data_IF_669888150665
#
_entry.id   IF_669888150665
#
_cell.length_a   1.000
_cell.length_b   1.000
_cell.length_c   1.000
_cell.angle_alpha   90.00
_cell.angle_beta   90.00
_cell.angle_gamma   90.00
#
_symmetry.space_group_name_H-M   'P 1'
#
loop_
_entity.id
_entity.type
_entity.pdbx_description
1 polymer ?
#
# COMPACT_ATOMS: atom_id res chain seq x y z
N UNK A 1 16.24 -18.79 21.22
CA UNK A 1 15.96 -19.55 20.76
C UNK A 1 13.91 -19.21 20.50
N UNK A 2 13.61 -18.27 20.65
CA UNK A 2 11.84 -17.42 20.57
C UNK A 2 12.08 -16.16 19.26
N UNK A 3 13.64 -15.42 19.02
CA UNK A 3 13.55 -14.64 18.28
C UNK A 3 13.58 -14.77 16.85
N UNK A 4 13.79 -15.68 16.40
CA UNK A 4 13.59 -16.45 15.00
C UNK A 4 12.45 -16.57 14.81
N UNK A 5 11.32 -17.64 15.18
CA UNK A 5 10.15 -17.80 15.13
C UNK A 5 9.07 -16.68 15.07
N UNK A 6 9.35 -15.52 15.53
CA UNK A 6 8.86 -14.50 15.67
C UNK A 6 9.23 -13.46 14.37
N UNK A 7 10.69 -13.60 14.44
CA UNK A 7 11.21 -13.03 13.03
C UNK A 7 10.18 -13.50 11.81
N UNK A 8 11.05 -14.48 11.73
CA UNK A 8 10.09 -15.92 10.53
C UNK A 8 8.92 -15.51 10.22
N UNK A 9 7.97 -15.57 11.15
CA UNK A 9 6.13 -15.11 10.83
C UNK A 9 6.07 -13.83 10.96
N UNK A 10 6.66 -12.60 11.19
CA UNK A 10 6.58 -11.43 10.54
C UNK A 10 7.22 -11.66 9.39
N UNK A 11 8.48 -12.24 8.85
CA UNK A 11 8.39 -12.20 7.58
C UNK A 11 7.93 -12.86 6.40
N UNK A 12 7.02 -13.77 6.87
CA UNK A 12 6.04 -14.27 6.02
C UNK A 12 4.72 -13.67 5.74
N UNK A 13 4.50 -12.67 7.19
CA UNK A 13 3.27 -12.04 7.01
C UNK A 13 3.55 -10.45 6.04
N UNK A 14 5.30 -10.19 5.88
CA UNK A 14 5.31 -9.29 5.29
C UNK A 14 5.69 -9.96 3.42
N UNK A 15 6.28 -10.93 3.74
CA UNK A 15 6.51 -11.87 2.74
C UNK A 15 5.43 -12.11 1.53
N UNK A 16 4.15 -11.53 1.33
CA UNK A 16 3.22 -11.37 0.11
C UNK A 16 3.61 -10.16 -0.13
N UNK A 17 4.39 -9.63 0.41
CA UNK A 17 4.78 -7.63 -0.50
C UNK A 17 6.18 -8.05 -1.10
N UNK A 18 6.01 -9.35 -2.07
CA UNK A 18 7.34 -8.81 -3.12
C UNK A 18 7.85 -7.41 -3.36
N UNK A 19 8.73 -6.58 -3.14
CA UNK A 19 9.01 -5.84 -3.75
C UNK A 19 9.45 -5.59 -5.17
N UNK A 20 8.81 -4.34 -6.10
CA UNK A 20 9.10 -4.95 -7.48
C UNK A 20 10.07 -4.76 -8.04
N UNK A 21 10.72 -5.65 -8.86
CA UNK A 21 11.76 -5.26 -9.58
C UNK A 21 11.63 -3.84 -10.02
N UNK A 22 13.12 -3.57 -10.01
CA UNK A 22 14.01 -1.88 -9.85
C UNK A 22 12.40 -0.74 -10.80
N UNK A 23 12.78 -1.32 -11.99
CA UNK A 23 11.71 -0.58 -12.85
C UNK A 23 10.56 0.18 -12.80
N UNK A 24 10.04 -0.78 -12.19
CA UNK A 24 9.01 -0.34 -11.35
C UNK A 24 8.50 -0.04 -10.18
N UNK A 25 9.51 0.30 -9.35
CA UNK A 25 9.90 1.32 -7.94
C UNK A 25 8.79 2.95 -8.16
N UNK A 26 9.05 3.48 -9.41
CA UNK A 26 8.85 5.10 -9.53
C UNK A 26 7.63 4.95 -9.02
N UNK A 27 6.23 4.00 -9.58
CA UNK A 27 5.27 4.04 -9.34
C UNK A 27 4.46 2.91 -8.84
N UNK A 28 5.45 2.37 -8.21
CA UNK A 28 4.86 1.56 -6.74
C UNK A 28 4.35 1.73 -6.10
N UNK A 29 3.35 1.32 -5.10
CA UNK A 29 2.79 1.76 -3.83
C UNK A 29 2.40 0.70 -2.97
N UNK A 30 2.66 0.55 -1.59
CA UNK A 30 1.48 -0.55 -1.09
C UNK A 30 0.19 -0.68 -1.26
N UNK A 31 -0.33 -1.71 -1.12
CA UNK A 31 -2.05 -2.06 -0.50
C UNK A 31 -2.27 -1.45 0.12
N UNK A 32 -4.08 -0.70 -0.11
CA UNK A 32 -3.96 0.63 0.87
C UNK A 32 -4.85 -0.57 2.04
N UNK A 33 -4.58 -0.27 3.45
CA UNK A 33 -5.40 -0.53 4.65
C UNK A 33 -7.28 -0.21 4.87
N UNK A 34 -8.03 -1.07 4.88
CA UNK A 34 -9.50 -0.79 5.35
C UNK A 34 -9.63 0.70 5.77
N UNK A 35 -9.98 1.44 5.43
CA UNK A 35 -10.82 2.89 5.93
C UNK A 35 -9.35 3.92 5.66
N UNK A 36 -8.35 3.46 5.50
CA UNK A 36 -7.15 4.35 4.98
C UNK A 36 -7.44 5.72 3.74
N UNK A 37 -6.89 6.57 3.68
CA UNK A 37 -6.78 7.25 2.56
C UNK A 37 -5.77 6.74 1.61
N UNK A 38 -6.46 7.09 0.35
CA UNK A 38 -5.81 5.95 -0.95
C UNK A 38 -4.84 7.30 -1.78
N UNK A 39 -5.14 8.84 -1.44
CA UNK A 39 -4.28 9.83 -1.47
C UNK A 39 -4.46 10.75 -0.74
N UNK A 40 -3.21 11.61 -1.62
CA UNK A 40 -3.27 13.12 -0.72
C UNK A 40 -3.73 13.62 -1.51
N UNK A 41 -4.62 15.81 -1.33
CA UNK A 41 -4.35 16.65 -2.00
C UNK A 41 -3.57 17.49 -1.02
N UNK A 42 -2.53 18.10 -2.03
CA UNK A 42 -1.77 19.31 -1.87
C UNK A 42 -2.03 20.61 -2.84
N UNK A 43 -3.13 21.09 -2.70
CA UNK A 43 -3.37 22.35 -3.42
C UNK A 43 -4.05 21.55 -4.75
N UNK A 44 -3.69 22.04 -5.99
CA UNK A 44 -4.26 21.23 -7.39
C UNK A 44 -3.31 19.79 -7.24
N UNK A 45 -2.29 19.86 -6.32
CA UNK A 45 -1.86 18.11 -7.02
C UNK A 45 -2.79 16.89 -5.88
N UNK A 46 -2.19 15.73 -6.77
CA UNK A 46 -3.08 15.01 -6.33
C UNK A 46 -1.91 13.64 -6.17
N UNK A 47 -1.47 13.14 -4.54
CA UNK A 47 -0.03 11.86 -4.40
C UNK A 47 -1.15 10.87 -4.61
N UNK A 48 -0.91 9.64 -5.18
CA UNK A 48 -1.09 8.53 -4.46
C UNK A 48 -0.31 7.78 -3.47
N UNK A 49 -0.72 7.42 -2.26
CA UNK A 49 -0.38 6.81 -1.64
C UNK A 49 -0.14 5.38 -1.41
N UNK A 50 -1.42 4.63 -1.90
CA UNK A 50 -1.35 2.72 -1.70
C UNK A 50 -2.66 2.24 -3.15
N UNK A 51 -2.14 1.42 -3.40
CA UNK A 51 -3.27 1.11 -4.19
C UNK A 51 -4.66 0.16 -3.36
N UNK A 52 -5.86 0.81 -4.30
CA UNK A 52 -7.18 0.43 -4.28
C UNK A 52 -7.16 -1.23 -4.39
N UNK A 53 -7.97 -2.18 -3.08
CA UNK A 53 -7.87 -3.30 -3.84
C UNK A 53 -8.88 -3.80 -5.13
N UNK A 54 -8.85 -5.35 -5.26
CA UNK A 54 -9.69 -5.26 -6.68
C UNK A 54 -10.91 -5.45 -6.64
N UNK A 55 -11.80 -4.23 -7.23
CA UNK A 55 -13.48 -4.04 -7.32
C UNK A 55 -13.83 -2.66 -6.63
N UNK A 56 -12.47 -2.35 -6.27
CA UNK A 56 -12.60 -0.72 -5.35
C UNK A 56 -11.46 0.30 -6.72
N UNK A 57 -12.26 1.59 -6.07
CA UNK A 57 -11.04 2.60 -6.70
C UNK A 57 -10.79 4.19 -5.95
N UNK A 58 -9.88 4.27 -6.14
CA UNK A 58 -9.75 5.66 -5.14
C UNK A 58 -10.28 6.97 -5.42
N UNK A 59 -11.17 7.63 -4.64
CA UNK A 59 -11.93 8.21 -4.65
C UNK A 59 -11.33 9.92 -4.58
N UNK A 60 -10.63 10.53 -5.46
CA UNK A 60 -10.06 11.67 -5.05
C UNK A 60 -10.73 12.61 -4.61
N UNK A 61 -11.95 12.81 -4.18
CA UNK A 61 -13.07 13.73 -3.34
C UNK A 61 -13.38 13.28 -1.72
N UNK A 62 -12.94 12.39 -1.73
CA UNK A 62 -12.83 11.64 -0.20
C UNK A 62 -11.49 11.19 0.18
N UNK A 63 -10.57 11.30 -0.73
CA UNK A 63 -9.60 10.55 -0.74
C UNK A 63 -9.20 9.13 -0.09
N UNK A 64 -10.10 8.13 -0.24
CA UNK A 64 -9.92 6.70 0.22
C UNK A 64 -11.32 6.09 -0.77
N UNK A 65 -10.66 4.71 -0.82
CA UNK A 65 -11.21 3.64 -1.77
C UNK A 65 -12.73 3.48 -1.30
N UNK A 66 -13.30 3.32 -2.55
CA UNK A 66 -14.72 3.26 -2.88
C UNK A 66 -15.03 2.48 -4.21
#
# INVERSE_FOLDING_TARGET
PWQVETLQEVLEKLGTREPPALEKRLSWVPWCEPGEPCAVRRGARIGKLCSCPRGTSCNLFILKCS
#
